data_IF_238105518465
#
_entry.id   IF_238105518465
#
_cell.length_a   1.000
_cell.length_b   1.000
_cell.length_c   1.000
_cell.angle_alpha   90.00
_cell.angle_beta   90.00
_cell.angle_gamma   90.00
#
_symmetry.space_group_name_H-M   'P 1'
#
loop_
_entity.id
_entity.type
_entity.pdbx_description
1 polymer ?
#
# COMPACT_ATOMS: atom_id res chain seq x y z
N UNK A 1 7.67 8.76 -10.93
CA UNK A 1 7.59 7.69 -10.79
C UNK A 1 6.27 6.65 -11.39
N UNK A 2 5.33 7.13 -11.78
CA UNK A 2 4.37 7.32 -12.64
C UNK A 2 5.03 6.75 -14.05
N UNK A 3 5.33 7.67 -14.83
CA UNK A 3 6.64 7.43 -15.75
C UNK A 3 7.21 6.01 -15.71
N UNK A 4 7.99 5.64 -14.47
CA UNK A 4 8.69 4.54 -14.53
C UNK A 4 7.93 3.07 -13.85
N UNK A 5 7.09 3.08 -13.66
CA UNK A 5 6.08 2.11 -13.42
C UNK A 5 5.43 1.81 -14.85
N UNK A 6 4.62 3.13 -15.60
CA UNK A 6 4.47 2.67 -17.04
C UNK A 6 5.62 1.95 -17.69
N UNK A 7 6.20 2.28 -17.71
CA UNK A 7 7.51 1.85 -18.56
C UNK A 7 7.94 -0.06 -18.14
N UNK A 8 7.57 0.07 -16.77
CA UNK A 8 7.74 -1.76 -16.45
C UNK A 8 6.66 -2.27 -16.64
N UNK A 9 5.06 -1.62 -16.16
CA UNK A 9 3.90 -2.37 -17.09
C UNK A 9 4.15 -2.98 -18.68
N UNK A 10 4.67 -1.88 -19.37
CA UNK A 10 4.96 -1.91 -20.81
C UNK A 10 5.84 -3.01 -21.03
N UNK A 11 6.88 -3.01 -20.30
CA UNK A 11 7.84 -4.29 -20.49
C UNK A 11 7.00 -5.92 -20.26
N UNK A 12 5.98 -5.87 -20.04
CA UNK A 12 5.54 -7.32 -19.95
C UNK A 12 5.97 -7.99 -18.24
N UNK A 13 6.71 -7.16 -17.47
CA UNK A 13 7.94 -7.69 -16.10
C UNK A 13 6.40 -7.60 -14.90
N UNK A 14 5.36 -7.26 -15.51
CA UNK A 14 4.49 -6.72 -13.96
C UNK A 14 3.64 -6.76 -14.41
N UNK A 15 2.49 -7.24 -13.84
CA UNK A 15 0.99 -7.51 -14.67
C UNK A 15 0.20 -6.59 -13.24
N UNK A 16 -0.50 -6.16 -14.24
CA UNK A 16 -1.68 -4.85 -13.56
C UNK A 16 -2.39 -5.22 -12.12
N UNK A 17 -2.30 -6.43 -11.98
CA UNK A 17 -2.95 -6.86 -10.66
C UNK A 17 -2.26 -7.02 -9.39
N UNK A 18 -1.14 -6.56 -9.20
CA UNK A 18 -0.77 -6.98 -7.76
C UNK A 18 0.72 -6.45 -8.28
N UNK A 19 0.51 -5.38 -7.70
CA UNK A 19 2.29 -4.60 -7.15
C UNK A 19 2.43 -4.94 -5.87
N UNK A 20 2.93 -5.97 -5.71
CA UNK A 20 3.47 -6.43 -3.90
C UNK A 20 5.11 -5.70 -4.48
N UNK A 21 5.23 -5.55 -3.41
CA UNK A 21 6.71 -5.04 -2.90
C UNK A 21 6.95 -4.06 -3.95
N UNK A 22 6.67 -3.04 -4.43
CA UNK A 22 6.84 -1.48 -5.20
C UNK A 22 8.15 -1.18 -4.36
N UNK A 23 7.99 -0.87 -3.60
CA UNK A 23 9.29 -0.75 -2.45
C UNK A 23 10.64 -1.42 -2.43
N UNK A 24 10.61 -2.81 -2.86
CA UNK A 24 11.76 -3.35 -3.41
C UNK A 24 12.33 -3.31 -4.70
N UNK A 25 11.53 -3.39 -5.55
CA UNK A 25 11.99 -2.89 -6.75
C UNK A 25 12.41 -1.46 -7.15
N UNK A 26 11.95 -0.74 -6.12
CA UNK A 26 12.81 0.69 -6.11
C UNK A 26 14.18 0.28 -5.28
N UNK A 27 14.43 -0.10 -4.32
CA UNK A 27 15.73 -0.69 -4.11
C UNK A 27 16.46 -1.22 -4.79
N UNK A 28 16.20 -2.07 -5.52
CA UNK A 28 16.83 -2.93 -6.50
C UNK A 28 17.48 -1.88 -7.56
N UNK A 29 16.63 -1.02 -7.82
CA UNK A 29 16.99 0.03 -9.31
C UNK A 29 17.96 1.35 -8.12
N UNK A 30 17.39 2.07 -7.05
CA UNK A 30 18.22 2.57 -6.86
C UNK A 30 20.07 2.40 -6.24
N UNK A 31 19.50 0.80 -5.90
CA UNK A 31 21.23 -0.02 -5.85
C UNK A 31 21.87 -0.28 -7.03
N UNK A 32 21.25 -0.23 -8.13
CA UNK A 32 21.68 -0.93 -9.50
C UNK A 32 22.13 0.25 -10.69
N UNK A 33 21.43 1.12 -10.30
CA UNK A 33 21.58 2.10 -11.66
C UNK A 33 20.82 3.66 -10.78
N UNK A 34 20.39 3.98 -10.20
CA UNK A 34 19.80 5.45 -9.72
C UNK A 34 21.27 6.57 -9.34
N UNK A 35 21.52 6.73 -10.55
CA UNK A 35 23.09 7.41 -10.32
C UNK A 35 22.81 9.13 -9.79
N UNK A 36 21.86 9.58 -9.77
CA UNK A 36 21.55 11.41 -9.67
C UNK A 36 20.66 11.35 -8.04
N UNK A 37 21.46 10.48 -7.22
CA UNK A 37 21.37 10.85 -6.05
C UNK A 37 21.73 10.36 -5.03
N UNK A 38 22.73 10.74 -4.02
CA UNK A 38 23.58 10.78 -3.21
C UNK A 38 22.96 9.59 -2.01
N UNK A 39 21.68 10.02 -1.79
CA UNK A 39 20.88 9.04 -0.86
C UNK A 39 19.44 9.03 -1.10
N UNK A 40 18.59 8.04 -1.17
CA UNK A 40 17.19 7.39 -0.86
C UNK A 40 17.05 7.09 0.36
N UNK A 41 15.49 7.25 0.58
CA UNK A 41 15.00 6.36 1.79
C UNK A 41 13.80 6.11 1.70
N UNK A 42 13.46 4.79 1.84
CA UNK A 42 12.06 4.30 1.36
C UNK A 42 11.29 3.83 2.80
N UNK A 43 10.17 3.36 2.47
CA UNK A 43 9.59 3.18 3.58
C UNK A 43 10.01 1.29 3.85
N UNK A 44 9.12 0.85 4.54
CA UNK A 44 9.28 -0.90 4.67
C UNK A 44 8.25 -1.53 3.37
N UNK A 45 8.53 -2.62 2.87
CA UNK A 45 7.86 -3.11 1.84
C UNK A 45 5.86 -2.83 1.50
N UNK A 46 5.82 -2.36 0.69
CA UNK A 46 4.41 -2.04 0.87
C UNK A 46 3.77 -2.68 -0.57
N UNK A 47 2.05 -3.13 -0.42
CA UNK A 47 1.83 -3.45 -1.82
C UNK A 47 1.09 -1.63 -2.18
N UNK A 48 0.86 -2.06 -3.14
CA UNK A 48 0.15 -0.70 -3.76
C UNK A 48 -1.04 -1.25 -4.26
N UNK A 49 -2.26 -0.57 -3.70
CA UNK A 49 -3.74 -1.34 -4.04
C UNK A 49 -4.48 0.08 -4.90
N UNK A 50 -4.99 -0.36 -6.01
CA UNK A 50 -5.74 0.83 -6.65
C UNK A 50 -6.85 0.34 -6.62
N UNK A 51 -7.64 1.71 -7.33
CA UNK A 51 -9.41 1.62 -7.01
C UNK A 51 -9.66 0.68 -8.11
N UNK A 52 -11.12 -0.22 -8.02
CA UNK A 52 -11.93 -0.74 -8.55
C UNK A 52 -13.26 -0.07 -9.01
N UNK A 53 -13.80 -0.97 -9.97
CA UNK A 53 -14.72 -0.27 -10.71
C UNK A 53 -15.91 -0.06 -9.80
N UNK A 54 -15.79 -0.38 -8.28
CA UNK A 54 -17.05 -0.10 -7.21
C UNK A 54 -16.38 0.99 -6.13
N UNK A 55 -15.16 1.56 -6.54
CA UNK A 55 -14.48 2.35 -5.63
C UNK A 55 -13.99 3.52 -6.30
N UNK A 56 -14.33 3.57 -7.47
CA UNK A 56 -13.37 4.79 -8.40
C UNK A 56 -14.03 5.95 -8.18
N UNK A 57 -13.22 7.51 -7.48
CA UNK A 57 -13.95 8.42 -7.92
C UNK A 57 -13.94 8.44 -6.44
N UNK A 58 -14.01 8.28 -5.44
CA UNK A 58 -14.76 8.15 -4.06
C UNK A 58 -13.42 7.20 -2.75
N UNK A 59 -12.89 5.77 -3.35
CA UNK A 59 -12.34 5.03 -2.76
C UNK A 59 -10.79 5.53 -2.40
N UNK A 60 -10.28 6.45 -2.36
CA UNK A 60 -8.96 6.65 -2.24
C UNK A 60 -8.55 6.69 -0.99
N UNK A 61 -8.66 7.16 0.02
CA UNK A 61 -8.94 6.95 1.10
C UNK A 61 -8.84 5.50 2.06
N UNK A 62 -9.72 4.68 1.79
CA UNK A 62 -9.78 3.22 1.89
C UNK A 62 -8.51 2.83 0.97
N UNK A 63 -7.86 2.62 0.19
CA UNK A 63 -6.58 2.28 -0.76
C UNK A 63 -5.44 2.62 -0.18
N UNK A 64 -5.24 4.12 0.43
CA UNK A 64 -4.46 4.34 0.67
C UNK A 64 -4.21 3.75 2.43
N UNK A 65 -4.94 3.46 3.35
CA UNK A 65 -5.18 2.96 4.38
C UNK A 65 -4.50 1.24 4.10
N UNK A 66 -5.39 0.70 2.97
CA UNK A 66 -4.67 -0.67 2.93
C UNK A 66 -3.49 -0.46 2.60
N UNK A 67 -2.79 0.61 1.61
CA UNK A 67 -1.45 0.33 1.73
C UNK A 67 -0.39 0.81 2.73
N UNK A 68 -0.60 1.00 3.55
CA UNK A 68 -0.27 1.73 5.21
C UNK A 68 -0.36 0.32 5.66
N UNK A 69 -1.73 -0.06 6.15
CA UNK A 69 -2.04 -1.45 6.51
C UNK A 69 -0.95 -2.55 6.07
N UNK A 70 -0.56 -2.87 4.56
CA UNK A 70 0.31 -3.68 4.13
C UNK A 70 1.48 -3.58 4.62
N UNK A 71 2.11 -2.14 5.20
CA UNK A 71 3.57 -1.76 5.14
C UNK A 71 3.67 -2.78 6.87
N UNK A 72 2.83 -1.79 7.66
CA UNK A 72 2.63 -1.99 9.14
C UNK A 72 2.43 -3.82 9.39
N UNK A 73 2.01 -4.52 8.76
CA UNK A 73 1.84 -6.40 8.66
C UNK A 73 3.01 -6.52 8.41
N UNK A 74 4.11 -5.50 8.05
CA UNK A 74 5.63 -6.56 7.72
C UNK A 74 6.51 -5.94 8.61
N UNK A 75 6.30 -5.40 9.77
CA UNK A 75 7.17 -4.71 10.34
C UNK A 75 6.90 -5.76 11.59
N UNK A 76 8.12 -6.39 12.37
CA UNK A 76 7.30 -7.57 13.42
C UNK A 76 7.27 -6.56 14.30
N UNK A 77 7.53 -5.25 14.91
CA UNK A 77 6.75 -4.09 16.42
C UNK A 77 4.80 -4.70 16.05
N UNK A 78 4.76 -4.46 15.32
CA UNK A 78 3.07 -4.58 14.88
C UNK A 78 2.44 -5.91 15.14
N UNK A 79 3.11 -7.05 14.87
CA UNK A 79 2.88 -8.59 14.93
C UNK A 79 1.95 -9.34 15.87
N UNK A 80 2.02 -8.20 17.12
CA UNK A 80 1.33 -9.06 18.27
C UNK A 80 -0.09 -8.56 18.46
N UNK A 81 -0.21 -7.47 17.51
CA UNK A 81 -1.45 -6.20 17.81
C UNK A 81 -2.64 -6.86 16.39
N UNK A 82 -1.41 -6.70 14.95
CA UNK A 82 -1.91 -7.17 13.45
C UNK A 82 -1.92 -8.35 13.10
N UNK A 83 -2.67 -9.45 14.13
CA UNK A 83 -2.69 -10.66 14.14
C UNK A 83 -3.14 -11.45 12.84
N UNK A 84 -3.79 -10.91 12.25
CA UNK A 84 -4.36 -10.66 10.73
C UNK A 84 -3.73 -10.40 9.89
N UNK A 85 -2.83 -11.21 8.77
CA UNK A 85 -1.92 -10.73 8.07
C UNK A 85 -2.64 -10.80 6.78
N UNK A 86 -4.20 -10.61 6.34
CA UNK A 86 -5.13 -10.21 5.14
C UNK A 86 -5.28 -8.57 5.35
N UNK A 87 -5.47 -7.94 4.10
CA UNK A 87 -5.43 -6.51 4.40
C UNK A 87 -6.93 -6.37 3.73
N UNK A 88 -8.21 -5.61 4.75
CA UNK A 88 -9.68 -6.34 4.20
C UNK A 88 -9.74 -5.40 3.04
N UNK A 89 -11.20 -5.80 2.51
CA UNK A 89 -11.68 -4.85 1.22
C UNK A 89 -12.21 -3.59 1.66
N UNK A 90 -12.96 -3.09 1.10
CA UNK A 90 -13.18 -1.34 1.63
C UNK A 90 -14.29 -1.73 2.30
N UNK A 91 -16.06 -2.48 2.38
CA UNK A 91 -16.70 -2.70 3.23
C UNK A 91 -16.14 -3.05 4.48
N UNK A 92 -15.42 -3.74 4.57
CA UNK A 92 -14.64 -4.29 5.94
C UNK A 92 -14.50 -3.28 6.80
N UNK A 93 -13.53 -2.66 5.59
CA UNK A 93 -12.78 -0.89 6.56
C UNK A 93 -13.87 0.24 6.96
N UNK A 94 -14.82 0.40 6.01
CA UNK A 94 -15.63 1.24 6.91
C UNK A 94 -16.72 0.23 7.58
N UNK A 95 -17.07 -0.88 7.97
CA UNK A 95 -17.52 -1.71 9.06
C UNK A 95 -16.57 -0.94 10.37
N UNK A 96 -15.22 -1.16 10.13
CA UNK A 96 -14.41 -1.31 11.26
C UNK A 96 -14.38 0.06 11.54
N UNK A 97 -14.83 1.49 11.37
CA UNK A 97 -14.45 2.33 11.26
C UNK A 97 -15.49 2.74 11.97
N UNK A 98 -16.96 2.18 11.71
CA UNK A 98 -17.90 2.30 12.39
C UNK A 98 -18.06 1.50 13.93
N UNK A 99 -17.11 0.61 13.76
CA UNK A 99 -16.28 -0.19 14.98
C UNK A 99 -15.93 0.74 16.12
N UNK A 100 -15.13 1.71 15.48
CA UNK A 100 -14.15 2.36 16.38
C UNK A 100 -15.05 3.62 16.60
N UNK A 101 -16.29 4.69 16.24
CA UNK A 101 -16.92 5.29 16.15
C UNK A 101 -17.94 4.66 17.45
N UNK A 102 -18.70 3.70 17.31
CA UNK A 102 -19.57 2.88 18.28
C UNK A 102 -18.46 2.44 19.62
N UNK A 103 -17.67 2.65 19.68
CA UNK A 103 -16.10 2.29 21.17
C UNK A 103 -15.86 3.99 21.55
N UNK A 104 -16.70 5.16 20.95
CA UNK A 104 -16.63 6.23 20.94
C UNK A 104 -15.32 7.20 20.14
N UNK A 105 -14.70 6.62 19.89
CA UNK A 105 -13.81 7.22 19.11
C UNK A 105 -14.17 8.53 17.84
N UNK A 106 -14.04 9.61 17.99
CA UNK A 106 -14.50 11.05 16.90
C UNK A 106 -16.14 11.35 17.31
N UNK A 107 -16.68 11.71 18.47
CA UNK A 107 -17.92 11.76 18.27
C UNK A 107 -18.54 12.78 17.23
N UNK A 108 -17.42 13.93 16.92
CA UNK A 108 -17.75 15.29 16.83
C UNK A 108 -18.38 14.79 14.55
#
# INVERSE_FOLDING_TARGET
MERSMEKAVASGRLTSAEFHSVTRALCDYYQTGGKDCAHVWLSADTDHYSSSVGDKGWGCGYRNFQMLLSSLQRIDTYASILQDRTVPCIPRIQGMIEEAWREGLDPQ
#
